data_IF_569797639204
#
_entry.id   IF_569797639204
#
_cell.length_a   1.000
_cell.length_b   1.000
_cell.length_c   1.000
_cell.angle_alpha   90.00
_cell.angle_beta   90.00
_cell.angle_gamma   90.00
#
_symmetry.space_group_name_H-M   'P 1'
#
loop_
_entity.id
_entity.type
_entity.pdbx_description
1 polymer ?
#
# COMPACT_ATOMS: atom_id res chain seq x y z
N UNK A 1 62.78 -33.63 16.76
CA UNK A 1 63.60 -33.21 17.79
C UNK A 1 63.22 -31.40 17.30
N UNK A 2 62.86 -30.62 17.76
CA UNK A 2 61.49 -30.67 19.36
C UNK A 2 61.12 -29.68 18.96
N UNK A 3 59.71 -30.38 19.48
CA UNK A 3 58.40 -29.72 19.65
C UNK A 3 59.05 -28.28 20.71
N UNK A 4 58.89 -27.19 20.45
CA UNK A 4 58.21 -25.86 21.46
C UNK A 4 57.02 -25.37 21.76
N UNK A 5 55.95 -26.22 22.88
CA UNK A 5 55.21 -25.62 23.19
C UNK A 5 54.53 -23.94 23.91
N UNK A 6 54.38 -23.25 23.47
CA UNK A 6 53.78 -21.92 23.69
C UNK A 6 52.62 -22.41 24.02
N UNK A 7 52.39 -22.21 26.26
CA UNK A 7 50.73 -22.19 26.60
C UNK A 7 50.52 -20.65 26.53
N UNK A 8 49.18 -20.92 26.53
CA UNK A 8 48.35 -19.11 26.82
C UNK A 8 48.06 -19.08 28.38
N UNK A 9 47.48 -17.56 28.21
CA UNK A 9 46.79 -17.05 29.37
C UNK A 9 45.66 -17.59 29.19
N UNK A 10 45.08 -17.61 30.20
CA UNK A 10 43.63 -17.91 30.83
C UNK A 10 43.01 -16.47 31.04
N UNK A 11 42.23 -16.04 30.66
CA UNK A 11 41.61 -14.83 31.44
C UNK A 11 40.39 -15.66 31.44
N UNK A 12 39.94 -15.24 32.64
CA UNK A 12 39.38 -15.53 33.95
C UNK A 12 38.13 -15.23 33.66
N UNK A 13 36.82 -16.00 33.90
CA UNK A 13 35.24 -15.61 33.80
C UNK A 13 35.51 -14.79 35.27
N UNK A 14 34.16 -13.96 35.27
CA UNK A 14 33.68 -13.54 36.51
C UNK A 14 32.19 -13.26 36.18
N UNK A 15 31.39 -14.08 36.60
CA UNK A 15 29.74 -13.85 37.04
C UNK A 15 29.59 -13.52 38.62
N UNK A 16 29.20 -12.50 39.06
CA UNK A 16 28.40 -11.92 39.73
C UNK A 16 28.34 -10.22 39.81
N UNK A 17 26.76 -10.16 40.59
CA UNK A 17 25.75 -8.90 40.23
C UNK A 17 24.84 -8.84 39.41
N UNK A 18 23.52 -9.84 39.54
CA UNK A 18 22.79 -9.79 40.94
C UNK A 18 21.82 -8.40 41.18
N UNK A 19 20.56 -9.37 40.74
CA UNK A 19 19.57 -8.57 41.74
C UNK A 19 18.67 -7.12 41.24
N UNK A 20 17.92 -7.07 40.25
CA UNK A 20 17.07 -5.51 40.54
C UNK A 20 16.48 -5.20 41.82
N UNK A 21 15.73 -3.93 42.39
CA UNK A 21 14.93 -4.24 42.36
C UNK A 21 13.77 -3.17 41.28
N UNK A 22 12.74 -2.62 40.64
CA UNK A 22 11.25 -2.23 40.60
C UNK A 22 11.72 -0.84 41.27
N UNK A 23 11.31 0.13 40.60
CA UNK A 23 9.97 1.29 40.89
C UNK A 23 10.22 1.97 40.10
N UNK A 24 8.84 2.73 39.16
CA UNK A 24 8.47 3.43 38.39
C UNK A 24 7.25 2.72 37.82
N UNK A 25 6.30 2.68 38.91
CA UNK A 25 5.02 2.56 38.62
C UNK A 25 4.60 4.17 38.61
N UNK A 26 3.72 4.16 37.63
CA UNK A 26 2.39 5.02 37.80
C UNK A 26 2.49 6.69 37.64
N UNK A 27 2.85 6.95 36.07
CA UNK A 27 1.61 7.54 35.61
C UNK A 27 1.08 7.30 33.96
N UNK A 28 0.14 7.93 33.75
CA UNK A 28 -1.00 7.32 32.49
C UNK A 28 -1.12 6.22 32.35
N UNK A 29 -2.33 5.98 32.97
CA UNK A 29 -3.02 4.97 32.93
C UNK A 29 -4.71 5.73 33.67
N UNK A 30 -5.01 7.24 33.55
CA UNK A 30 -6.77 7.52 33.50
C UNK A 30 -6.81 8.66 32.32
N UNK A 31 -8.20 8.31 31.54
CA UNK A 31 -8.52 8.95 30.86
C UNK A 31 -7.92 8.54 29.41
N UNK A 32 -9.00 7.18 28.97
CA UNK A 32 -10.28 7.41 28.39
C UNK A 32 -11.25 6.25 28.52
N UNK A 33 -12.34 6.41 29.58
CA UNK A 33 -13.40 5.71 29.85
C UNK A 33 -14.45 6.34 30.45
N UNK A 34 -15.75 6.34 29.60
CA UNK A 34 -16.72 6.57 29.53
C UNK A 34 -17.60 7.79 28.93
N UNK A 35 -18.40 7.51 27.71
CA UNK A 35 -19.75 7.85 27.44
C UNK A 35 -20.46 6.75 26.96
N UNK A 36 -21.43 6.48 27.78
CA UNK A 36 -22.48 5.19 27.45
C UNK A 36 -23.48 5.96 26.49
N UNK A 37 -24.03 4.82 25.61
CA UNK A 37 -25.65 4.26 24.88
C UNK A 37 -26.49 5.99 25.34
N UNK A 38 -27.06 5.97 23.87
CA UNK A 38 -28.46 6.29 23.86
C UNK A 38 -28.48 5.95 22.36
N UNK A 39 -29.20 4.80 21.97
CA UNK A 39 -30.68 4.61 21.95
C UNK A 39 -31.09 5.28 20.77
N UNK A 40 -31.59 4.78 19.07
CA UNK A 40 -32.86 5.25 18.82
C UNK A 40 -32.71 5.95 18.06
N UNK A 41 -33.97 6.33 17.09
CA UNK A 41 -34.76 5.52 15.45
C UNK A 41 -34.91 6.52 15.05
N UNK A 42 -34.74 6.70 13.68
CA UNK A 42 -35.99 7.31 12.78
C UNK A 42 -37.45 7.49 13.08
N UNK A 43 -37.59 9.02 13.36
CA UNK A 43 -38.85 9.75 12.06
C UNK A 43 -38.94 10.63 11.92
N UNK A 44 -39.43 11.05 10.90
CA UNK A 44 -39.94 12.37 10.31
C UNK A 44 -40.96 13.46 11.20
N UNK A 45 -40.53 14.49 11.69
CA UNK A 45 -41.54 15.63 11.99
C UNK A 45 -40.62 17.07 10.63
N UNK A 46 -41.60 17.18 10.13
CA UNK A 46 -41.72 18.32 9.12
C UNK A 46 -41.81 19.51 9.96
N UNK A 47 -41.28 21.00 10.24
CA UNK A 47 -41.68 21.63 10.97
C UNK A 47 -40.59 23.55 10.06
N UNK A 48 -40.94 23.87 9.21
CA UNK A 48 -41.44 24.90 7.83
C UNK A 48 -40.21 25.85 8.98
N UNK A 49 -39.57 26.34 8.13
CA UNK A 49 -38.89 28.07 8.68
C UNK A 49 -39.00 28.34 6.67
N UNK A 50 -39.82 29.45 6.64
CA UNK A 50 -39.87 30.33 5.55
C UNK A 50 -39.17 31.24 5.49
N UNK A 51 -38.23 31.69 4.78
CA UNK A 51 -38.02 33.19 3.82
C UNK A 51 -37.72 33.56 2.41
N UNK A 52 -39.14 34.27 2.63
CA UNK A 52 -39.11 35.69 1.73
C UNK A 52 -39.00 35.30 0.40
N UNK A 53 -39.56 35.17 -0.14
CA UNK A 53 -40.33 35.27 -2.11
C UNK A 53 -39.52 36.88 -2.96
N UNK A 54 -38.69 36.57 -3.97
CA UNK A 54 -39.04 38.11 -4.99
C UNK A 54 -39.46 37.19 -5.98
N UNK A 55 -40.56 38.01 -6.57
CA UNK A 55 -41.74 37.49 -7.70
C UNK A 55 -41.52 37.19 -9.37
N UNK A 56 -41.89 36.74 -9.97
CA UNK A 56 -41.85 36.82 -11.28
C UNK A 56 -42.45 35.59 -11.89
N UNK A 57 -43.92 36.12 -12.67
CA UNK A 57 -44.73 34.97 -13.27
C UNK A 57 -44.55 34.77 -14.12
N UNK A 58 -44.22 32.75 -14.79
CA UNK A 58 -44.67 32.45 -15.97
C UNK A 58 -45.24 31.17 -15.47
N UNK A 59 -46.52 30.68 -15.74
CA UNK A 59 -46.95 29.29 -16.49
C UNK A 59 -46.30 28.61 -16.47
N UNK A 60 -47.46 27.40 -15.36
CA UNK A 60 -46.92 25.84 -15.38
C UNK A 60 -47.25 25.27 -16.73
N UNK A 61 -46.26 24.46 -17.08
CA UNK A 61 -46.10 23.08 -18.11
C UNK A 61 -45.07 22.02 -17.06
N UNK A 62 -46.00 21.09 -16.69
CA UNK A 62 -45.61 19.82 -15.15
C UNK A 62 -45.14 19.15 -16.57
N UNK A 63 -43.49 19.31 -16.77
CA UNK A 63 -43.14 18.08 -17.79
C UNK A 63 -42.49 16.98 -16.18
N UNK A 64 -42.97 15.82 -16.08
CA UNK A 64 -42.83 14.86 -15.44
C UNK A 64 -41.46 13.97 -15.96
N UNK A 65 -40.16 14.96 -15.80
CA UNK A 65 -39.02 14.20 -15.73
C UNK A 65 -39.11 12.50 -14.71
N UNK A 66 -39.32 12.00 -15.71
CA UNK A 66 -38.45 10.80 -15.11
C UNK A 66 -37.15 10.70 -14.11
N UNK A 67 -37.06 10.48 -13.06
CA UNK A 67 -35.76 10.25 -12.27
C UNK A 67 -35.44 8.70 -12.61
N UNK A 68 -34.95 8.76 -13.82
CA UNK A 68 -33.91 7.86 -13.86
C UNK A 68 -32.72 7.89 -13.07
N UNK A 69 -33.36 6.54 -11.76
CA UNK A 69 -32.54 6.06 -10.71
C UNK A 69 -31.04 5.90 -11.59
N UNK A 70 -30.23 6.46 -11.65
CA UNK A 70 -28.69 5.97 -12.21
C UNK A 70 -27.74 5.83 -10.92
N UNK A 71 -28.23 4.40 -10.69
CA UNK A 71 -26.67 3.65 -9.92
C UNK A 71 -25.94 4.59 -9.56
N UNK A 72 -25.28 4.70 -9.01
CA UNK A 72 -24.21 5.28 -8.93
C UNK A 72 -22.95 4.70 -9.52
N UNK A 73 -22.62 4.80 -10.53
CA UNK A 73 -21.20 3.69 -11.48
C UNK A 73 -19.94 4.08 -10.04
N UNK A 74 -19.84 3.39 -9.67
CA UNK A 74 -18.77 3.36 -8.61
C UNK A 74 -17.82 3.71 -9.70
N UNK A 75 -17.17 4.81 -9.23
CA UNK A 75 -15.70 5.68 -10.01
C UNK A 75 -14.88 4.67 -10.05
N UNK A 76 -14.05 4.28 -10.85
CA UNK A 76 -12.49 3.58 -10.51
C UNK A 76 -11.69 3.81 -9.73
N UNK A 77 -11.37 3.24 -8.84
CA UNK A 77 -10.33 3.38 -7.61
C UNK A 77 -9.00 3.27 -8.41
N UNK A 78 -8.05 4.29 -8.49
CA UNK A 78 -6.79 4.35 -8.72
C UNK A 78 -6.09 4.14 -7.65
N UNK A 79 -5.20 2.99 -7.74
CA UNK A 79 -4.32 2.93 -6.53
C UNK A 79 -2.88 3.17 -6.79
N UNK A 80 -1.63 3.75 -6.41
CA UNK A 80 -0.24 3.15 -6.81
C UNK A 80 -0.03 2.02 -6.94
N UNK A 81 0.45 1.28 -8.15
CA UNK A 81 0.51 0.55 -8.52
C UNK A 81 1.89 0.17 -8.04
N UNK A 82 3.31 0.37 -9.09
CA UNK A 82 4.76 -0.08 -8.84
C UNK A 82 5.11 1.73 -9.25
N UNK A 83 6.76 1.73 -8.82
CA UNK A 83 7.79 2.28 -9.29
C UNK A 83 9.18 1.31 -9.64
N UNK A 84 9.16 2.27 -10.90
CA UNK A 84 10.86 1.38 -11.47
C UNK A 84 12.23 2.69 -11.48
N UNK A 85 13.38 2.37 -11.70
CA UNK A 85 14.11 3.69 -12.15
C UNK A 85 14.30 3.13 -13.21
N UNK A 86 14.79 3.78 -14.47
CA UNK A 86 15.03 3.71 -15.58
C UNK A 86 16.24 4.75 -16.23
N UNK A 87 17.72 4.54 -16.61
CA UNK A 87 18.12 5.25 -17.12
C UNK A 87 17.86 5.42 -18.20
N UNK A 88 18.16 6.95 -18.71
CA UNK A 88 17.45 7.80 -19.63
C UNK A 88 18.72 8.85 -19.87
N UNK A 89 18.37 9.12 -21.33
CA UNK A 89 19.23 10.56 -21.85
C UNK A 89 17.91 11.88 -21.89
N UNK A 90 18.46 13.22 -21.28
CA UNK A 90 17.78 14.40 -21.71
C UNK A 90 17.88 14.03 -22.96
N UNK A 91 16.14 14.75 -23.59
CA UNK A 91 16.57 15.25 -24.91
C UNK A 91 16.66 16.40 -25.43
N UNK A 92 15.17 17.04 -26.44
CA UNK A 92 15.18 18.74 -26.21
C UNK A 92 14.78 19.22 -24.98
N UNK A 93 15.45 20.24 -24.74
CA UNK A 93 14.53 21.23 -23.74
C UNK A 93 13.56 22.09 -24.43
N UNK A 94 12.21 22.21 -23.69
CA UNK A 94 11.28 22.56 -24.40
C UNK A 94 10.17 23.23 -23.31
N UNK A 95 10.62 24.67 -23.06
CA UNK A 95 9.67 25.90 -22.60
C UNK A 95 9.50 25.60 -20.63
N UNK A 96 11.23 24.97 -20.79
CA UNK A 96 11.70 24.41 -19.25
C UNK A 96 11.93 23.29 -19.22
N UNK A 97 11.08 22.35 -19.57
CA UNK A 97 11.42 21.22 -19.37
C UNK A 97 11.89 20.38 -20.42
N UNK A 98 12.55 19.32 -19.86
CA UNK A 98 13.29 18.34 -20.48
C UNK A 98 12.30 16.92 -21.22
N UNK A 99 12.45 16.84 -22.47
CA UNK A 99 12.38 15.09 -22.72
C UNK A 99 13.40 14.00 -22.38
N UNK A 100 12.60 13.15 -22.24
CA UNK A 100 13.40 11.42 -21.78
C UNK A 100 13.27 10.71 -23.12
N UNK A 101 14.48 10.46 -23.50
CA UNK A 101 14.68 9.90 -24.54
C UNK A 101 14.70 7.66 -23.76
N UNK A 102 14.24 6.78 -24.43
CA UNK A 102 13.64 7.10 -25.84
C UNK A 102 12.27 7.20 -25.66
N UNK A 103 11.56 7.64 -24.79
CA UNK A 103 10.16 7.82 -24.70
C UNK A 103 9.75 8.87 -25.20
N UNK A 104 10.34 10.11 -25.33
CA UNK A 104 10.01 11.69 -25.62
C UNK A 104 8.93 11.82 -24.74
N UNK A 105 8.44 11.50 -23.45
CA UNK A 105 7.87 12.16 -22.28
C UNK A 105 8.84 13.44 -21.87
N UNK A 106 7.78 14.55 -21.61
CA UNK A 106 8.11 15.72 -21.25
C UNK A 106 7.91 15.49 -19.25
N UNK A 107 9.25 15.40 -19.05
CA UNK A 107 9.76 15.92 -17.76
C UNK A 107 10.43 17.36 -16.76
N UNK A 108 9.72 18.26 -15.65
CA UNK A 108 10.77 19.24 -15.22
C UNK A 108 12.10 19.03 -14.92
N UNK A 109 12.79 19.96 -15.62
CA UNK A 109 14.18 20.10 -15.59
C UNK A 109 14.95 20.85 -14.22
N UNK A 110 14.50 20.23 -12.81
CA UNK A 110 14.57 20.60 -11.66
C UNK A 110 16.03 20.85 -11.29
N UNK A 111 17.23 20.07 -12.22
CA UNK A 111 18.19 20.08 -11.80
C UNK A 111 19.11 20.26 -12.79
N UNK A 112 18.49 21.54 -14.04
CA UNK A 112 19.13 22.13 -14.83
C UNK A 112 19.85 20.85 -15.78
N UNK A 113 19.74 20.01 -15.90
CA UNK A 113 20.34 18.78 -16.95
C UNK A 113 20.52 19.50 -18.49
N UNK A 114 21.14 19.27 -19.45
CA UNK A 114 21.71 19.36 -20.27
C UNK A 114 21.04 18.01 -21.86
N UNK A 115 21.21 18.65 -22.37
CA UNK A 115 20.32 17.65 -24.03
C UNK A 115 21.86 16.65 -24.01
N UNK A 116 21.63 15.51 -24.06
CA UNK A 116 22.37 14.30 -24.15
C UNK A 116 23.57 13.85 -22.36
N UNK A 117 22.90 15.09 -21.96
CA UNK A 117 22.80 14.00 -19.92
C UNK A 117 22.49 12.96 -20.04
N UNK A 118 22.54 12.14 -19.14
CA UNK A 118 22.64 11.10 -18.65
C UNK A 118 21.97 10.92 -17.49
N UNK A 119 20.67 10.76 -16.86
CA UNK A 119 19.49 10.78 -15.89
C UNK A 119 19.24 9.21 -15.32
N UNK A 120 18.64 9.47 -14.12
CA UNK A 120 17.59 7.81 -13.89
C UNK A 120 16.51 8.83 -13.59
N UNK A 121 15.57 8.17 -14.57
CA UNK A 121 14.33 8.49 -14.18
C UNK A 121 13.26 7.83 -13.27
N UNK A 122 12.47 8.21 -12.19
CA UNK A 122 12.02 7.60 -11.47
C UNK A 122 10.69 7.76 -12.12
N UNK A 123 9.90 6.43 -12.46
CA UNK A 123 8.72 6.25 -12.92
C UNK A 123 7.70 5.52 -11.83
N UNK A 124 5.91 5.64 -12.70
CA UNK A 124 5.19 5.45 -11.83
C UNK A 124 4.41 4.44 -12.74
N UNK A 125 3.65 3.43 -12.24
CA UNK A 125 2.45 2.69 -12.50
C UNK A 125 0.95 2.35 -11.74
N UNK A 126 0.05 3.15 -12.21
CA UNK A 126 -1.27 2.82 -11.14
C UNK A 126 -2.25 1.71 -11.58
N UNK A 127 -2.88 1.24 -10.93
CA UNK A 127 -3.93 0.53 -10.99
C UNK A 127 -5.46 1.08 -10.95
N UNK A 128 -5.87 1.10 -11.97
CA UNK A 128 -7.20 1.27 -12.09
C UNK A 128 -7.97 0.06 -12.06
N UNK A 129 -8.55 0.03 -11.26
CA UNK A 129 -9.77 -1.17 -10.43
C UNK A 129 -11.16 -0.65 -10.83
N UNK A 130 -11.91 -1.87 -11.16
CA UNK A 130 -13.25 -1.63 -11.79
C UNK A 130 -13.71 -2.86 -11.52
N UNK A 131 -14.86 -2.90 -10.36
CA UNK A 131 -15.61 -3.85 -10.18
C UNK A 131 -16.76 -4.00 -11.25
N UNK A 132 -17.08 -5.01 -11.50
CA UNK A 132 -17.84 -5.20 -12.68
C UNK A 132 -19.52 -5.84 -11.93
N UNK A 133 -20.40 -5.89 -13.18
CA UNK A 133 -21.95 -6.47 -12.27
C UNK A 133 -21.53 -7.83 -11.49
N UNK A 134 -20.39 -8.63 -12.26
CA UNK A 134 -20.50 -9.92 -11.85
C UNK A 134 -19.87 -10.36 -10.50
N UNK A 135 -19.89 -8.74 -9.87
CA UNK A 135 -18.37 -8.75 -8.52
C UNK A 135 -17.07 -9.74 -9.06
N UNK A 136 -16.50 -9.41 -10.08
CA UNK A 136 -15.26 -9.86 -10.29
C UNK A 136 -14.92 -8.10 -10.49
N UNK A 137 -13.46 -7.92 -10.16
CA UNK A 137 -12.15 -7.23 -10.37
C UNK A 137 -12.00 -7.12 -11.44
N UNK A 138 -12.02 -5.93 -11.74
CA UNK A 138 -11.04 -6.17 -13.39
C UNK A 138 -9.90 -4.81 -13.00
N UNK A 139 -8.68 -5.06 -13.35
CA UNK A 139 -7.40 -4.37 -13.04
C UNK A 139 -6.44 -4.13 -14.48
N UNK A 140 -6.84 -2.81 -14.38
CA UNK A 140 -5.99 -1.96 -15.77
C UNK A 140 -5.05 -1.72 -15.40
N UNK A 141 -3.80 -1.65 -15.54
CA UNK A 141 -2.54 -0.98 -15.10
C UNK A 141 -2.15 -0.36 -16.05
N UNK A 142 -2.02 0.98 -15.91
CA UNK A 142 -1.71 2.44 -16.74
C UNK A 142 -0.29 2.08 -17.53
N UNK A 143 0.25 2.60 -18.71
CA UNK A 143 1.41 2.74 -18.66
C UNK A 143 2.27 3.79 -17.76
N UNK A 144 3.85 3.02 -18.04
CA UNK A 144 5.08 3.44 -16.84
C UNK A 144 5.27 5.38 -17.54
N UNK A 145 5.23 6.15 -16.79
CA UNK A 145 5.37 7.64 -16.44
C UNK A 145 6.30 8.26 -16.15
N UNK A 146 7.28 9.08 -16.28
CA UNK A 146 8.45 9.62 -15.48
C UNK A 146 7.46 10.56 -14.71
N UNK A 147 8.27 10.94 -13.59
CA UNK A 147 8.00 11.76 -12.55
C UNK A 147 8.84 12.65 -12.02
N UNK A 148 9.92 11.94 -11.82
CA UNK A 148 11.24 12.51 -11.11
C UNK A 148 12.50 11.81 -11.80
N UNK A 149 13.42 12.94 -12.10
CA UNK A 149 15.05 12.91 -12.58
C UNK A 149 16.13 12.96 -11.28
N UNK A 150 17.16 11.88 -11.41
CA UNK A 150 18.03 12.26 -10.82
C UNK A 150 19.93 11.99 -11.39
N UNK A 151 20.58 12.78 -11.10
CA UNK A 151 22.24 12.73 -11.59
C UNK A 151 22.62 11.45 -11.17
N UNK A 152 21.99 10.61 -10.64
CA UNK A 152 22.76 9.34 -9.78
C UNK A 152 21.48 8.45 -9.23
N UNK A 153 22.14 7.27 -9.69
CA UNK A 153 21.31 6.01 -9.12
C UNK A 153 20.96 6.14 -7.60
N UNK A 154 22.31 5.98 -6.99
CA UNK A 154 21.85 6.41 -5.50
C UNK A 154 21.18 6.99 -4.92
N UNK A 155 20.91 8.80 -5.50
CA UNK A 155 19.95 9.39 -5.45
C UNK A 155 18.54 8.85 -5.51
N UNK A 156 18.38 8.35 -6.59
CA UNK A 156 16.98 7.54 -7.28
C UNK A 156 16.63 6.04 -6.22
N UNK A 157 17.83 5.56 -5.99
CA UNK A 157 17.48 4.32 -4.84
C UNK A 157 17.34 4.80 -3.55
N UNK A 158 17.40 6.40 -3.08
CA UNK A 158 16.93 6.30 -2.12
C UNK A 158 15.72 7.17 -2.08
N UNK A 159 15.10 7.35 -2.67
CA UNK A 159 13.84 7.94 -2.98
C UNK A 159 12.60 6.74 -3.32
N UNK A 160 12.95 6.02 -4.46
CA UNK A 160 12.26 4.80 -4.48
C UNK A 160 12.34 3.95 -3.25
N UNK A 161 13.25 3.73 -2.50
CA UNK A 161 13.19 3.20 -1.18
C UNK A 161 12.16 3.90 0.25
N UNK A 162 11.74 5.01 0.08
CA UNK A 162 10.61 5.21 0.58
C UNK A 162 9.19 5.26 -0.01
N UNK A 163 8.82 5.43 -1.40
CA UNK A 163 7.78 4.69 -1.89
C UNK A 163 7.42 3.14 -2.02
N UNK A 164 8.97 2.78 -1.71
CA UNK A 164 8.56 0.88 -1.81
C UNK A 164 9.23 0.22 -0.55
N UNK A 165 8.46 0.37 0.84
CA UNK A 165 8.56 0.18 1.89
C UNK A 165 8.56 -1.51 2.45
N UNK A 166 9.25 -2.38 2.28
CA UNK A 166 9.04 -3.71 2.72
C UNK A 166 9.10 -3.85 3.93
N UNK A 167 7.63 -4.32 4.52
CA UNK A 167 7.49 -5.04 6.19
C UNK A 167 7.25 -6.45 6.34
N UNK A 168 7.70 -6.99 7.48
CA UNK A 168 7.08 -7.92 7.89
C UNK A 168 6.26 -7.74 8.86
N UNK A 169 5.14 -8.50 8.99
CA UNK A 169 3.75 -8.33 9.85
C UNK A 169 3.06 -9.06 9.58
N UNK A 170 1.89 -9.48 10.63
CA UNK A 170 0.66 -10.54 10.32
C UNK A 170 -0.70 -10.21 10.24
N UNK A 171 -0.79 -10.31 9.27
CA UNK A 171 -2.10 -10.79 8.02
C UNK A 171 -2.99 -11.50 8.38
N UNK A 172 -4.38 -11.07 8.50
CA UNK A 172 -6.03 -12.45 8.49
C UNK A 172 -5.77 -13.28 7.78
N UNK A 173 -5.28 -14.86 8.22
CA UNK A 173 -5.36 -16.03 7.35
C UNK A 173 -6.88 -16.28 7.27
N UNK A 174 -7.27 -16.22 6.24
CA UNK A 174 -8.74 -17.06 5.92
C UNK A 174 -9.14 -18.66 6.06
N UNK A 175 -7.80 -19.10 5.94
CA UNK A 175 -7.96 -20.74 5.74
C UNK A 175 -7.05 -21.05 4.82
N UNK A 176 -6.58 -22.37 4.94
CA UNK A 176 -6.43 -23.58 4.22
C UNK A 176 -6.87 -24.02 3.24
N UNK A 177 -6.44 -25.16 2.48
CA UNK A 177 -7.07 -25.83 1.81
C UNK A 177 -6.35 -26.81 0.76
N UNK A 178 -6.85 -28.14 0.71
CA UNK A 178 -6.06 -28.79 -0.52
C UNK A 178 -7.29 -28.86 -1.57
N UNK A 179 -6.09 -29.02 -2.65
CA UNK A 179 -7.26 -29.37 -4.40
C UNK A 179 -6.50 -30.42 -4.61
N UNK A 180 -7.00 -31.41 -5.10
CA UNK A 180 -6.52 -32.52 -6.20
C UNK A 180 -7.19 -32.72 -7.36
N UNK A 181 -6.07 -32.67 -8.52
CA UNK A 181 -6.47 -32.58 -10.24
C UNK A 181 -5.57 -33.10 -10.69
N UNK A 182 -6.02 -34.25 -11.34
CA UNK A 182 -5.01 -35.64 -12.34
C UNK A 182 -4.32 -36.13 -11.94
N UNK A 183 -4.73 -36.36 -10.41
CA UNK A 183 -3.53 -37.40 -9.30
C UNK A 183 -2.97 -36.21 -8.71
N UNK A 184 -2.75 -34.89 -8.65
CA UNK A 184 -1.68 -34.03 -8.65
C UNK A 184 -2.44 -33.19 -7.17
N UNK A 185 -1.37 -33.18 -6.07
CA UNK A 185 -2.19 -32.18 -5.07
C UNK A 185 -1.85 -31.25 -5.12
N UNK A 186 -2.70 -30.08 -4.57
CA UNK A 186 -1.48 -28.41 -4.40
C UNK A 186 -2.22 -27.97 -2.94
N UNK A 187 -1.46 -27.60 -2.27
CA UNK A 187 -2.09 -26.90 -1.44
C UNK A 187 -2.17 -25.21 -1.37
N UNK A 188 -2.90 -24.48 -0.90
CA UNK A 188 -3.33 -23.30 -0.68
C UNK A 188 -3.51 -22.17 0.29
N UNK A 189 -3.00 -21.46 0.98
CA UNK A 189 -3.35 -20.65 1.68
C UNK A 189 -4.24 -19.27 1.29
N UNK A 190 -5.21 -19.08 1.92
CA UNK A 190 -6.26 -17.93 1.79
C UNK A 190 -5.94 -16.49 3.04
N UNK A 191 -5.59 -15.66 2.26
CA UNK A 191 -5.24 -14.25 3.21
C UNK A 191 -5.68 -13.03 2.89
N UNK A 192 -6.23 -12.41 3.70
CA UNK A 192 -6.88 -10.83 3.41
C UNK A 192 -5.56 -9.74 4.14
N UNK A 193 -5.13 -9.28 3.20
CA UNK A 193 -4.14 -8.30 2.86
C UNK A 193 -4.93 -6.89 3.64
N UNK A 194 -4.37 -6.05 4.50
CA UNK A 194 -4.67 -4.68 4.85
C UNK A 194 -5.08 -3.88 3.82
N UNK A 195 -4.91 -4.11 2.88
CA UNK A 195 -6.08 -3.31 1.90
C UNK A 195 -7.67 -3.30 1.19
N UNK A 196 -7.90 -4.87 2.21
CA UNK A 196 -9.24 -5.80 2.65
C UNK A 196 -9.05 -6.59 0.97
N UNK A 197 -8.14 -7.21 0.58
CA UNK A 197 -8.00 -7.62 -0.48
C UNK A 197 -7.48 -9.04 -0.25
N UNK A 198 -8.39 -9.91 -0.70
CA UNK A 198 -8.02 -11.46 -0.54
C UNK A 198 -7.06 -12.03 -1.73
N UNK A 199 -6.27 -12.71 -1.07
CA UNK A 199 -5.35 -13.37 -2.20
C UNK A 199 -5.36 -14.97 -1.92
N UNK A 200 -4.85 -15.63 -2.84
CA UNK A 200 -4.51 -17.46 -2.58
C UNK A 200 -3.53 -17.37 -3.39
N UNK A 201 -2.58 -17.79 -2.00
CA UNK A 201 -0.93 -18.21 -2.51
C UNK A 201 -0.93 -19.74 -2.35
N UNK A 202 0.31 -20.50 -3.29
CA UNK A 202 -0.13 -21.50 -3.33
C UNK A 202 1.09 -21.90 -2.10
N UNK A 203 1.11 -23.25 -0.95
CA UNK A 203 2.03 -23.29 -0.01
C UNK A 203 2.54 -24.77 -0.27
N UNK A 204 3.65 -25.14 0.35
CA UNK A 204 3.82 -26.56 0.47
C UNK A 204 2.93 -27.33 1.78
N UNK A 205 3.28 -28.63 1.76
CA UNK A 205 2.89 -29.36 2.81
C UNK A 205 3.36 -29.07 4.17
N UNK A 206 4.49 -28.78 4.15
CA UNK A 206 4.82 -28.28 5.66
C UNK A 206 4.61 -27.19 6.39
N UNK A 207 3.87 -25.75 5.12
CA UNK A 207 3.43 -24.55 5.30
C UNK A 207 2.13 -24.88 5.75
N UNK A 208 1.42 -25.41 4.96
CA UNK A 208 -0.28 -26.29 5.54
C UNK A 208 -0.19 -26.65 6.42
N UNK A 209 0.66 -27.39 7.30
CA UNK A 209 0.35 -28.32 8.50
C UNK A 209 0.37 -27.25 9.70
N UNK A 210 1.62 -26.36 9.22
CA UNK A 210 1.72 -25.05 10.12
C UNK A 210 0.40 -24.01 10.40
N UNK A 211 0.01 -23.47 8.98
CA UNK A 211 -0.72 -22.91 9.50
C UNK A 211 -2.60 -22.89 8.91
N UNK A 212 -2.89 -24.40 9.39
CA UNK A 212 -4.21 -25.12 9.25
C UNK A 212 -4.60 -24.50 10.57
N UNK A 213 -3.85 -24.34 12.06
CA UNK A 213 -4.73 -24.33 13.43
C UNK A 213 -4.62 -22.54 13.36
N UNK A 214 -4.22 -21.70 12.90
CA UNK A 214 -3.86 -20.67 12.66
C UNK A 214 -4.99 -19.87 12.26
N UNK A 215 -5.12 -18.30 12.81
CA UNK A 215 -6.27 -17.39 11.86
C UNK A 215 -5.42 -16.14 11.13
N UNK A 216 -4.05 -16.20 11.72
CA UNK A 216 -3.18 -15.55 11.11
C UNK A 216 -1.90 -15.83 10.65
N UNK A 217 -1.12 -15.23 9.86
CA UNK A 217 0.35 -15.69 9.34
C UNK A 217 1.32 -14.36 9.25
N UNK A 218 2.43 -14.79 9.30
CA UNK A 218 3.42 -13.72 9.25
C UNK A 218 3.75 -14.08 7.95
N UNK A 219 3.86 -12.41 7.42
CA UNK A 219 4.31 -12.17 5.79
C UNK A 219 5.45 -11.34 5.70
N UNK A 220 5.12 -11.33 4.65
CA UNK A 220 6.37 -10.07 3.67
C UNK A 220 5.48 -9.19 2.78
N UNK A 221 5.14 -8.25 3.17
CA UNK A 221 4.44 -7.60 2.44
C UNK A 221 5.24 -6.18 1.84
N UNK A 222 5.08 -5.66 0.66
CA UNK A 222 6.12 -4.33 0.19
C UNK A 222 3.79 -3.44 -0.27
N UNK A 223 4.34 -2.14 0.69
CA UNK A 223 3.79 -0.92 1.04
C UNK A 223 4.50 -0.48 -0.12
N UNK A 224 3.27 0.03 -0.99
CA UNK A 224 3.61 1.28 -1.98
C UNK A 224 2.99 2.15 -2.06
N UNK A 225 3.45 3.71 -1.99
CA UNK A 225 3.07 4.60 -1.13
C UNK A 225 2.21 5.69 -2.70
N UNK A 226 2.22 6.29 -2.43
CA UNK A 226 1.36 7.30 -3.45
C UNK A 226 2.19 8.20 -3.32
N UNK A 227 2.80 8.78 -4.70
CA UNK A 227 4.24 9.70 -5.11
C UNK A 227 3.73 11.22 -4.67
N UNK A 228 2.23 11.62 -4.60
CA UNK A 228 1.98 13.07 -4.22
C UNK A 228 0.75 12.72 -2.57
N UNK A 229 0.66 11.64 -2.25
CA UNK A 229 0.13 11.61 -1.08
C UNK A 229 0.71 10.07 -0.61
N UNK A 230 1.24 10.71 0.25
CA UNK A 230 2.37 9.25 1.04
C UNK A 230 1.64 8.68 1.73
N UNK A 231 0.48 9.05 2.60
CA UNK A 231 -0.60 8.14 3.37
C UNK A 231 -1.58 7.32 2.58
N UNK A 232 -1.65 7.07 1.37
CA UNK A 232 -2.22 6.57 0.34
C UNK A 232 -1.30 5.44 0.51
N UNK A 233 -1.44 4.01 0.39
CA UNK A 233 -0.84 3.02 0.07
C UNK A 233 -1.33 2.05 -0.55
N UNK A 234 -0.61 0.83 -1.00
CA UNK A 234 -1.40 -0.35 -1.54
C UNK A 234 -0.03 -1.31 -0.97
N UNK A 235 -0.79 -2.30 -0.31
CA UNK A 235 -0.09 -3.13 -0.09
C UNK A 235 -0.13 -4.71 -0.92
N UNK A 236 0.76 -5.13 -0.96
CA UNK A 236 1.52 -6.13 -2.11
C UNK A 236 1.87 -7.18 -1.06
N UNK A 237 1.35 -8.82 -1.62
CA UNK A 237 1.96 -9.84 -0.73
C UNK A 237 3.42 -10.08 -1.74
N UNK A 238 4.43 -10.01 -0.82
CA UNK A 238 5.71 -10.76 -1.48
C UNK A 238 6.18 -12.09 -1.08
N UNK A 239 6.13 -12.24 -0.21
CA UNK A 239 6.08 -13.90 0.34
C UNK A 239 5.48 -13.96 2.24
N UNK A 240 6.20 -15.22 2.31
CA UNK A 240 5.77 -15.63 3.70
C UNK A 240 6.87 -15.15 4.43
N UNK A 241 6.96 -14.59 5.97
CA UNK A 241 8.10 -14.52 6.67
C UNK A 241 7.99 -15.75 7.82
N UNK A 242 9.32 -16.24 7.54
CA UNK A 242 10.33 -17.37 7.93
C UNK A 242 9.69 -16.91 10.08
#
# INVERSE_FOLDING_TARGET
MDNWNRRRPVKQDSPAGRIAPFIIFGAIAVFIFGIMANSCSNDARSWENSSVSWSGSSSSSASSSSYANAQPQQAPSTVPWDYRLVEGTVGDLIGGDMTLLPGNELLPNDDNYGTGDKVWALEYMEAVMKTTDNNRNDIRLTSWKPIKSYRTKQAAEQDIAKLKVSLKTEIDLVGVYKTTYQGKEREFAVLTLPSGQTIKQPIDKERYAKLKPLKKANVILEEVHDYSNYDMAYAKFRGWAS
#
